data_IF_725098170203
#
_entry.id   IF_725098170203
#
_cell.length_a   1.000
_cell.length_b   1.000
_cell.length_c   1.000
_cell.angle_alpha   90.00
_cell.angle_beta   90.00
_cell.angle_gamma   90.00
#
_symmetry.space_group_name_H-M   'P 1'
#
loop_
_entity.id
_entity.type
_entity.pdbx_description
1 polymer ?
#
# COMPACT_ATOMS: atom_id res chain seq x y z
N UNK A 1 10.64 -4.84 -13.74
CA UNK A 1 11.07 -3.83 -12.08
C UNK A 1 10.97 -3.13 -11.70
N UNK A 2 11.28 -1.70 -12.83
CA UNK A 2 11.54 -0.27 -12.45
C UNK A 2 9.72 0.04 -12.10
N UNK A 3 8.87 -0.31 -13.11
CA UNK A 3 7.51 0.10 -12.47
C UNK A 3 6.99 -0.81 -11.65
N UNK A 4 7.14 -1.86 -11.30
CA UNK A 4 6.66 -2.33 -9.76
C UNK A 4 7.36 -1.83 -8.43
N UNK A 5 8.49 -1.46 -8.78
CA UNK A 5 9.22 -0.52 -7.98
C UNK A 5 8.60 1.20 -7.35
N UNK A 6 8.26 1.03 -8.53
CA UNK A 6 7.33 2.60 -8.50
C UNK A 6 5.88 2.97 -7.61
N UNK A 7 5.58 1.55 -8.08
CA UNK A 7 4.06 0.97 -7.97
C UNK A 7 4.12 0.38 -6.34
N UNK A 8 5.11 0.42 -6.13
CA UNK A 8 5.23 -0.68 -4.32
C UNK A 8 5.60 0.97 -3.80
N UNK A 9 6.38 2.21 -3.99
CA UNK A 9 6.81 3.30 -3.69
C UNK A 9 5.31 4.21 -3.49
N UNK A 10 4.65 3.98 -4.56
CA UNK A 10 3.30 4.75 -4.63
C UNK A 10 2.55 3.92 -3.60
N UNK A 11 1.97 3.14 -3.78
CA UNK A 11 1.77 2.41 -2.66
C UNK A 11 1.45 2.18 -1.24
N UNK A 12 2.97 2.52 -0.61
CA UNK A 12 3.66 2.68 0.58
C UNK A 12 2.78 4.28 0.92
N UNK A 13 3.09 5.07 -0.29
CA UNK A 13 3.10 6.97 0.17
C UNK A 13 1.24 6.77 0.74
N UNK A 14 0.83 5.99 -0.03
CA UNK A 14 -1.17 6.00 0.47
C UNK A 14 -1.27 5.06 1.70
N UNK A 15 -0.86 4.19 1.48
CA UNK A 15 -0.83 3.53 2.97
C UNK A 15 -0.37 3.87 4.45
N UNK A 16 0.46 4.59 4.19
CA UNK A 16 1.36 5.49 5.17
C UNK A 16 0.28 7.21 5.19
N UNK A 17 -0.29 7.51 4.48
CA UNK A 17 -1.17 8.63 4.11
C UNK A 17 -2.64 8.08 5.20
N UNK A 18 -3.39 6.97 4.72
CA UNK A 18 -3.93 6.07 5.05
C UNK A 18 -4.06 5.88 6.72
N UNK A 19 -3.04 5.31 7.20
CA UNK A 19 -2.60 5.00 8.34
C UNK A 19 -2.77 6.39 8.80
N UNK A 20 -1.92 7.47 8.83
CA UNK A 20 -2.32 9.15 9.63
C UNK A 20 -3.57 9.57 9.38
N UNK A 21 -3.91 10.08 8.43
CA UNK A 21 -5.59 10.03 8.63
C UNK A 21 -6.53 9.08 9.50
N UNK A 22 -6.26 7.85 9.72
CA UNK A 22 -6.62 7.08 10.85
C UNK A 22 -6.97 7.59 12.30
N UNK A 23 -5.55 7.77 12.35
CA UNK A 23 -4.92 8.17 13.80
C UNK A 23 -5.56 9.51 13.99
N UNK A 24 -5.60 10.32 13.00
CA UNK A 24 -6.87 11.94 13.01
C UNK A 24 -8.18 11.32 13.25
N UNK A 25 -8.68 11.68 14.77
CA UNK A 25 -10.00 10.53 15.25
C UNK A 25 -11.32 11.61 14.17
N UNK A 26 -11.31 12.86 14.32
CA UNK A 26 -11.88 13.99 13.76
C UNK A 26 -12.28 13.12 12.51
N UNK A 27 -11.63 13.07 11.58
CA UNK A 27 -11.75 12.69 10.22
C UNK A 27 -11.99 11.27 9.89
N UNK A 28 -12.19 10.33 10.70
CA UNK A 28 -12.43 8.77 10.75
C UNK A 28 -13.99 8.72 11.54
N UNK A 29 -14.57 9.69 12.16
CA UNK A 29 -15.68 9.25 12.46
C UNK A 29 -17.06 9.82 11.74
N UNK A 30 -16.75 10.34 10.74
CA UNK A 30 -17.71 10.52 9.64
C UNK A 30 -17.65 9.23 8.24
N UNK A 31 -19.28 9.03 7.76
CA UNK A 31 -19.03 8.11 6.48
C UNK A 31 -18.17 8.34 5.05
N UNK A 32 -17.83 9.57 5.05
CA UNK A 32 -16.64 10.10 4.03
C UNK A 32 -15.59 9.74 4.35
N UNK A 33 -15.24 9.76 5.59
CA UNK A 33 -13.86 9.89 6.25
C UNK A 33 -13.84 8.39 6.50
N UNK A 34 -14.71 7.01 6.49
CA UNK A 34 -14.54 5.77 6.59
C UNK A 34 -14.20 5.26 5.24
N UNK A 35 -14.83 6.07 4.15
CA UNK A 35 -14.25 5.41 2.84
C UNK A 35 -12.74 5.63 2.70
N UNK A 36 -12.61 7.58 2.55
CA UNK A 36 -11.38 7.67 2.14
C UNK A 36 -10.14 7.07 3.07
N UNK A 37 -10.64 6.50 4.07
CA UNK A 37 -9.18 6.03 5.30
C UNK A 37 -9.24 4.79 4.43
N UNK A 38 -10.24 3.52 4.16
CA UNK A 38 -10.47 2.68 3.63
C UNK A 38 -9.41 2.20 2.50
N UNK A 39 -9.92 3.09 1.78
CA UNK A 39 -9.84 3.30 0.27
C UNK A 39 -8.39 3.29 0.44
N UNK A 40 -7.61 4.56 0.81
CA UNK A 40 -6.23 4.86 1.11
C UNK A 40 -5.47 3.29 1.38
N UNK A 41 -5.88 2.91 2.60
CA UNK A 41 -5.13 1.93 3.26
C UNK A 41 -5.35 0.58 2.05
N UNK A 42 -6.18 0.14 1.70
CA UNK A 42 -6.50 -1.45 0.55
C UNK A 42 -5.76 -0.81 -0.55
N UNK A 43 -5.83 0.22 -1.15
CA UNK A 43 -5.53 0.65 -2.36
C UNK A 43 -3.38 0.64 -2.08
N UNK A 44 -3.32 1.34 -1.53
CA UNK A 44 -1.70 1.53 -0.65
C UNK A 44 -1.27 -0.08 -0.70
N UNK A 45 -1.77 -0.73 0.03
CA UNK A 45 -1.31 -2.30 0.55
C UNK A 45 -1.64 -3.17 -0.83
N UNK A 46 -2.91 -3.04 -1.26
CA UNK A 46 -2.62 -3.69 -3.27
C UNK A 46 -1.73 -3.53 -3.98
N UNK A 47 -1.44 -2.15 -4.29
CA UNK A 47 -0.16 -1.40 -5.02
C UNK A 47 1.12 -1.92 -4.59
N UNK A 48 0.78 -2.25 -3.04
CA UNK A 48 2.24 -2.48 -2.46
C UNK A 48 2.79 -4.17 -2.68
N UNK A 49 2.16 -4.89 -2.76
CA UNK A 49 1.92 -5.95 -2.82
C UNK A 49 2.62 -6.96 -3.74
N UNK A 50 2.77 -6.77 -5.14
CA UNK A 50 3.38 -7.26 -5.97
C UNK A 50 5.03 -7.13 -5.70
N UNK A 51 5.69 -5.91 -5.79
CA UNK A 51 6.71 -6.10 -5.53
C UNK A 51 7.99 -6.80 -5.02
N UNK A 52 7.74 -6.89 -3.47
CA UNK A 52 8.25 -7.97 -2.52
C UNK A 52 8.27 -9.37 -2.94
N UNK A 53 6.80 -9.91 -3.79
CA UNK A 53 6.54 -11.05 -3.95
C UNK A 53 7.53 -11.81 -5.18
N UNK A 54 7.60 -10.75 -6.45
CA UNK A 54 8.36 -10.88 -7.60
C UNK A 54 9.73 -10.83 -7.39
N UNK A 55 10.46 -10.00 -6.36
CA UNK A 55 11.50 -10.51 -5.46
C UNK A 55 11.52 -11.80 -5.03
N UNK A 56 10.82 -12.10 -4.13
CA UNK A 56 11.18 -13.34 -3.53
C UNK A 56 11.19 -15.02 -5.00
N UNK A 57 10.36 -14.51 -5.62
CA UNK A 57 9.82 -15.54 -7.09
C UNK A 57 11.91 -15.38 -7.57
N UNK A 58 12.07 -14.17 -8.04
CA UNK A 58 13.15 -14.58 -8.36
C UNK A 58 14.72 -15.12 -7.82
N UNK A 59 14.34 -14.35 -6.24
CA UNK A 59 15.57 -14.85 -5.79
C UNK A 59 15.19 -16.55 -5.46
N UNK A 60 14.42 -16.83 -5.34
CA UNK A 60 14.19 -18.87 -5.30
C UNK A 60 14.67 -19.25 -6.38
N UNK A 61 14.13 -18.79 -8.36
CA UNK A 61 14.61 -19.14 -9.59
C UNK A 61 16.02 -19.45 -9.58
N UNK A 62 16.95 -18.34 -8.40
CA UNK A 62 18.46 -18.32 -8.62
C UNK A 62 19.04 -19.28 -7.93
N UNK A 63 18.45 -20.42 -7.39
CA UNK A 63 18.94 -21.06 -6.19
C UNK A 63 19.09 -22.70 -6.87
N UNK A 64 18.32 -23.08 -7.97
CA UNK A 64 18.30 -23.65 -8.93
C UNK A 64 19.14 -23.56 -9.68
#
# INVERSE_FOLDING_TARGET
>A
MKALKVMHWMGLVLLITGVATYLFTDMSQVVSGMVTVSTLIGLGAVMMSPFPVVLFIQWARRQE
#
